data_IF_362431032010
#
_entry.id   IF_362431032010
#
_cell.length_a   1.000
_cell.length_b   1.000
_cell.length_c   1.000
_cell.angle_alpha   90.00
_cell.angle_beta   90.00
_cell.angle_gamma   90.00
#
_symmetry.space_group_name_H-M   'P 1'
#
loop_
_entity.id
_entity.type
_entity.pdbx_description
1 polymer ?
#
# COMPACT_ATOMS: atom_id res chain seq x y z
N UNK A 1 -21.93 -4.95 3.31
CA UNK A 1 -21.01 -4.44 4.34
C UNK A 1 -19.76 -3.81 3.65
N UNK A 2 -18.92 -3.07 3.72
CA UNK A 2 -18.05 -2.47 3.06
C UNK A 2 -16.65 -3.43 3.37
N UNK A 3 -16.18 -3.83 2.74
CA UNK A 3 -15.04 -4.94 3.15
C UNK A 3 -13.85 -4.10 3.26
N UNK A 4 -13.18 -3.76 3.98
CA UNK A 4 -11.64 -3.29 4.25
C UNK A 4 -10.16 -3.74 3.58
N UNK A 5 -9.19 -4.00 3.00
CA UNK A 5 -8.71 -5.23 3.16
C UNK A 5 -6.65 -4.31 3.60
N UNK A 6 -6.40 -4.45 4.59
CA UNK A 6 -5.31 -3.60 4.92
C UNK A 6 -3.82 -4.72 4.72
N UNK A 7 -3.28 -4.16 3.92
CA UNK A 7 -1.99 -4.70 3.28
C UNK A 7 -0.59 -4.76 3.95
N UNK A 8 0.12 -5.11 4.72
CA UNK A 8 1.69 -4.69 5.74
C UNK A 8 2.19 -5.11 4.61
N UNK A 9 3.16 -4.33 4.03
CA UNK A 9 4.40 -4.80 3.13
C UNK A 9 5.53 -4.99 3.63
N UNK A 10 5.64 -4.44 5.05
CA UNK A 10 6.88 -4.35 6.00
C UNK A 10 7.32 -5.66 6.31
N UNK A 11 8.57 -6.22 6.19
CA UNK A 11 8.88 -7.50 6.58
C UNK A 11 8.98 -7.64 8.11
N UNK A 12 8.99 -6.30 9.06
CA UNK A 12 8.82 -5.94 10.17
C UNK A 12 7.26 -5.97 10.72
N UNK A 13 7.01 -6.70 11.15
CA UNK A 13 5.38 -7.55 11.57
C UNK A 13 4.89 -6.76 12.82
N UNK A 14 6.17 -6.23 13.68
CA UNK A 14 5.40 -5.17 14.67
C UNK A 14 6.30 -3.90 15.19
N UNK A 15 6.08 -3.26 13.66
CA UNK A 15 6.81 -2.25 13.58
C UNK A 15 6.26 -0.86 13.06
N UNK A 16 6.53 0.49 12.78
CA UNK A 16 5.97 1.11 12.44
C UNK A 16 4.59 1.41 11.19
N UNK A 17 4.85 0.58 10.26
CA UNK A 17 4.01 0.03 9.25
C UNK A 17 2.39 -0.25 9.58
N UNK A 18 2.77 -1.48 10.62
CA UNK A 18 1.73 -2.18 10.92
C UNK A 18 0.73 -1.20 11.71
N UNK A 19 1.94 -0.50 12.94
CA UNK A 19 1.01 0.22 13.46
C UNK A 19 -0.03 1.32 13.17
N UNK A 20 0.35 1.84 12.10
CA UNK A 20 -0.25 2.83 10.97
C UNK A 20 -1.30 2.32 10.74
N UNK A 21 -0.95 0.84 10.09
CA UNK A 21 -2.27 0.36 9.21
C UNK A 21 -3.11 -0.03 10.36
N UNK A 22 -2.91 -0.61 11.46
CA UNK A 22 -3.87 -0.79 12.82
C UNK A 22 -4.70 -0.29 13.10
N UNK A 23 -4.01 1.53 13.01
CA UNK A 23 -4.98 2.78 13.32
C UNK A 23 -5.71 3.02 12.37
N UNK A 24 -5.59 2.85 11.01
CA UNK A 24 -6.40 2.89 9.89
C UNK A 24 -7.53 2.05 9.57
N UNK A 25 -7.34 0.74 10.27
CA UNK A 25 -8.22 -0.51 10.46
C UNK A 25 -8.69 -0.08 11.35
N UNK A 26 -8.70 0.45 12.63
CA UNK A 26 -9.46 0.96 14.01
C UNK A 26 -10.51 1.80 13.47
N UNK A 27 -9.98 3.04 12.30
CA UNK A 27 -10.81 4.37 12.03
C UNK A 27 -12.19 3.85 11.13
N UNK A 28 -11.34 2.58 10.09
CA UNK A 28 -12.19 1.98 9.08
C UNK A 28 -13.27 1.34 9.87
N UNK A 29 -13.16 0.42 10.83
CA UNK A 29 -13.65 -0.62 11.70
C UNK A 29 -14.90 0.48 12.57
N UNK A 30 -14.63 1.50 13.03
CA UNK A 30 -15.17 2.55 13.49
C UNK A 30 -16.44 3.17 12.57
N UNK A 31 -15.97 2.99 11.79
CA UNK A 31 -17.14 3.88 10.50
C UNK A 31 -17.84 2.66 10.02
N UNK A 32 -18.02 1.37 10.89
CA UNK A 32 -18.70 0.58 10.03
C UNK A 32 -18.21 -0.94 9.00
N UNK A 33 -16.80 -0.77 8.65
CA UNK A 33 -16.16 -1.75 7.88
C UNK A 33 -16.04 -2.95 8.56
N UNK A 34 -16.29 -3.90 7.93
CA UNK A 34 -15.52 -5.25 7.81
C UNK A 34 -14.40 -4.93 7.62
N UNK A 35 -12.99 -5.06 8.67
CA UNK A 35 -11.91 -5.03 8.12
C UNK A 35 -10.75 -6.36 8.42
N UNK A 36 -10.04 -6.28 7.89
CA UNK A 36 -8.85 -7.52 7.72
C UNK A 36 -7.45 -7.13 7.26
N UNK A 37 -6.08 -7.32 8.07
CA UNK A 37 -5.29 -7.24 7.97
C UNK A 37 -4.36 -8.01 7.16
N UNK A 38 -3.04 -8.12 6.88
CA UNK A 38 -2.49 -9.29 6.32
C UNK A 38 -1.24 -8.55 5.97
N UNK A 39 -0.42 -9.55 6.49
CA UNK A 39 0.85 -9.70 6.25
C UNK A 39 1.43 -10.42 5.17
N UNK A 40 2.09 -9.97 3.74
CA UNK A 40 2.65 -10.25 2.55
C UNK A 40 3.75 -11.43 2.80
N UNK A 41 4.59 -10.61 4.22
CA UNK A 41 5.81 -11.59 4.07
C UNK A 41 5.43 -12.81 4.90
N UNK A 42 4.20 -13.10 5.48
CA UNK A 42 4.35 -14.83 5.81
C UNK A 42 4.37 -15.76 5.21
N UNK A 43 4.30 -15.46 3.81
CA UNK A 43 3.98 -16.50 2.87
C UNK A 43 4.54 -16.21 1.54
N UNK A 44 6.08 -16.74 1.14
CA UNK A 44 6.75 -16.98 0.13
C UNK A 44 5.71 -16.75 -1.49
N UNK A 45 6.11 -16.07 -1.97
CA UNK A 45 5.42 -15.84 -3.15
C UNK A 45 6.65 -14.52 -4.06
N UNK A 46 5.58 -15.00 -5.37
CA UNK A 46 6.57 -14.14 -6.58
C UNK A 46 5.94 -12.95 -7.12
N UNK A 47 6.74 -11.99 -7.68
CA UNK A 47 5.89 -11.06 -8.78
C UNK A 47 5.18 -11.51 -9.79
N UNK A 48 4.86 -10.69 -10.99
CA UNK A 48 4.53 -11.27 -11.87
C UNK A 48 5.68 -11.75 -12.93
N UNK A 49 4.94 -12.90 -13.31
CA UNK A 49 6.44 -13.81 -13.91
C UNK A 49 5.64 -13.92 -15.53
N UNK A 50 5.20 -12.96 -15.89
CA UNK A 50 5.17 -12.51 -17.45
C UNK A 50 4.69 -13.52 -18.16
N UNK A 51 3.58 -14.35 -17.50
CA UNK A 51 3.41 -15.89 -18.29
C UNK A 51 1.72 -15.18 -19.10
N UNK A 52 1.75 -14.33 -19.06
CA UNK A 52 0.68 -13.72 -19.94
C UNK A 52 -0.62 -14.55 -20.19
N UNK A 53 -1.23 -15.06 -18.92
CA UNK A 53 -2.85 -15.98 -19.18
C UNK A 53 -3.85 -14.92 -19.06
N UNK A 54 -3.67 -13.85 -18.19
CA UNK A 54 -4.65 -12.64 -18.13
C UNK A 54 -4.49 -12.07 -19.24
N UNK A 55 -3.98 -11.84 -20.13
CA UNK A 55 -3.87 -11.40 -21.29
C UNK A 55 -4.75 -12.07 -22.61
N UNK A 56 -4.65 -13.50 -22.25
CA UNK A 56 -5.43 -14.01 -23.21
C UNK A 56 -6.66 -13.46 -24.15
N UNK A 57 -6.69 -13.62 -25.35
CA UNK A 57 -8.49 -13.21 -26.25
C UNK A 57 -9.62 -14.08 -25.17
N UNK A 58 -10.37 -13.67 -24.54
CA UNK A 58 -11.32 -14.69 -24.16
C UNK A 58 -10.88 -15.49 -22.81
N UNK A 59 -9.49 -14.69 -22.01
CA UNK A 59 -9.14 -14.84 -20.60
C UNK A 59 -10.39 -14.84 -19.62
N UNK A 60 -10.27 -16.47 -18.53
CA UNK A 60 -11.59 -16.28 -17.72
C UNK A 60 -10.83 -15.85 -16.43
N UNK A 61 -9.81 -14.76 -16.63
CA UNK A 61 -9.11 -14.54 -15.34
C UNK A 61 -10.32 -13.13 -14.70
N UNK A 62 -10.62 -12.62 -15.37
CA UNK A 62 -11.74 -11.70 -15.35
C UNK A 62 -11.34 -10.37 -14.35
N UNK A 63 -9.76 -10.07 -14.79
CA UNK A 63 -8.81 -8.96 -13.63
C UNK A 63 -8.20 -9.86 -12.68
N UNK A 64 -8.21 -11.07 -12.50
CA UNK A 64 -7.58 -11.93 -11.72
C UNK A 64 -6.13 -12.40 -11.91
N UNK A 65 -5.11 -12.19 -11.40
CA UNK A 65 -4.03 -13.22 -11.58
C UNK A 65 -4.01 -14.59 -11.85
N UNK A 66 -4.16 -15.02 -13.40
CA UNK A 66 -4.06 -16.39 -13.52
C UNK A 66 -2.75 -17.79 -12.36
N UNK A 67 -1.71 -16.96 -12.09
CA UNK A 67 -0.88 -17.49 -11.56
C UNK A 67 -1.30 -18.18 -9.74
N UNK A 68 -1.31 -19.65 -9.57
CA UNK A 68 -1.54 -20.00 -8.53
C UNK A 68 -0.20 -20.41 -7.50
N UNK A 69 0.02 -19.51 -6.60
CA UNK A 69 0.93 -19.83 -5.37
C UNK A 69 0.01 -18.91 -4.43
N UNK A 70 1.06 -18.51 -2.78
CA UNK A 70 0.38 -18.22 -1.47
C UNK A 70 -0.15 -17.31 -1.58
N UNK A 71 0.17 -15.84 -2.79
CA UNK A 71 0.27 -14.74 -3.02
C UNK A 71 -1.85 -14.82 -3.74
N UNK A 72 -2.12 -16.20 -4.40
CA UNK A 72 -3.47 -16.08 -5.05
C UNK A 72 -4.51 -15.60 -4.19
N UNK A 73 -4.64 -16.26 -3.19
CA UNK A 73 -5.88 -15.85 -2.25
C UNK A 73 -5.55 -14.68 -1.58
N UNK A 74 -4.91 -13.63 -0.98
CA UNK A 74 -4.74 -12.68 -0.97
C UNK A 74 -5.23 -11.55 -2.49
N UNK A 75 -4.75 -12.24 -3.37
CA UNK A 75 -5.31 -11.43 -4.49
C UNK A 75 -6.96 -11.58 -5.22
N UNK A 76 -7.16 -12.78 -4.64
CA UNK A 76 -8.97 -12.61 -4.45
C UNK A 76 -9.41 -11.84 -3.16
N UNK A 77 -9.22 -11.25 -2.20
CA UNK A 77 -9.83 -10.88 -1.28
C UNK A 77 -9.22 -9.22 -1.45
N UNK A 78 -8.40 -9.08 -2.31
CA UNK A 78 -7.89 -7.89 -2.68
C UNK A 78 -9.17 -7.17 -4.07
N UNK A 79 -9.58 -8.47 -4.84
CA UNK A 79 -10.61 -8.45 -5.95
C UNK A 79 -12.08 -8.30 -5.30
N UNK A 80 -12.05 -8.96 -4.40
CA UNK A 80 -13.80 -8.46 -3.84
C UNK A 80 -13.93 -7.04 -2.92
N UNK A 81 -12.76 -7.03 -2.04
CA UNK A 81 -12.55 -5.91 -1.22
C UNK A 81 -13.50 -4.14 -1.51
N UNK A 82 -13.54 -3.54 -0.91
CA UNK A 82 -14.43 -2.06 -1.05
C UNK A 82 -13.42 -0.86 -1.32
N UNK A 83 -12.09 -1.38 -0.36
CA UNK A 83 -11.06 -0.59 0.36
C UNK A 83 -9.75 -1.53 0.77
N UNK A 84 -8.99 -0.97 -0.20
CA UNK A 84 -7.34 -1.55 -0.37
C UNK A 84 -6.85 -0.20 0.75
N UNK A 85 -6.02 -0.69 1.64
CA UNK A 85 -5.03 0.60 2.45
C UNK A 85 -3.40 -0.60 2.12
N UNK A 86 -2.34 -0.25 1.41
CA UNK A 86 -1.17 -0.69 1.40
C UNK A 86 0.07 -0.16 2.07
N UNK A 87 0.61 -0.76 3.46
CA UNK A 87 1.33 -0.07 4.33
C UNK A 87 2.77 -0.51 3.70
N UNK A 88 3.79 0.34 3.08
CA UNK A 88 4.97 -0.29 2.67
C UNK A 88 6.38 0.52 3.61
N UNK A 89 6.88 0.29 4.53
CA UNK A 89 8.72 1.15 4.22
C UNK A 89 9.05 1.59 2.95
N UNK A 90 9.58 2.49 2.95
CA UNK A 90 10.31 3.28 1.87
C UNK A 90 11.61 2.16 1.72
N UNK A 91 12.02 1.73 0.78
CA UNK A 91 13.50 1.08 0.39
C UNK A 91 13.76 1.09 -1.10
N UNK A 92 15.30 2.14 -0.83
CA UNK A 92 15.75 2.72 -2.28
C UNK A 92 14.83 3.27 -2.84
N UNK A 93 14.32 4.47 -2.54
CA UNK A 93 13.32 5.34 -3.15
C UNK A 93 11.78 4.85 -3.51
N UNK A 94 11.21 3.64 -3.03
CA UNK A 94 10.35 2.81 -3.73
C UNK A 94 9.52 1.61 -2.66
N UNK A 95 8.38 1.31 -2.69
CA UNK A 95 8.32 0.82 -1.26
C UNK A 95 9.02 -0.73 -1.81
N UNK A 96 8.74 -1.87 -0.47
CA UNK A 96 9.36 -3.32 -0.25
C UNK A 96 9.54 -4.03 -1.67
N UNK A 97 10.30 -4.55 -1.93
CA UNK A 97 9.90 -5.75 -3.05
C UNK A 97 9.22 -6.87 -2.98
N UNK A 98 8.68 -6.99 -2.01
CA UNK A 98 7.23 -7.96 -1.63
C UNK A 98 6.04 -6.96 -1.82
N UNK A 99 5.92 -5.64 -1.29
CA UNK A 99 5.30 -4.72 -2.12
C UNK A 99 4.67 -4.43 -3.39
N UNK A 100 6.07 -4.76 -3.87
CA UNK A 100 6.23 -4.45 -5.43
C UNK A 100 5.33 -5.75 -6.20
N UNK A 101 5.79 -6.98 -5.63
CA UNK A 101 5.40 -7.60 -6.24
C UNK A 101 3.84 -8.13 -5.90
N UNK A 102 3.25 -7.96 -4.57
CA UNK A 102 2.22 -8.03 -4.60
C UNK A 102 1.17 -6.83 -6.02
N UNK A 103 2.12 -5.58 -5.75
CA UNK A 103 0.97 -4.52 -6.39
C UNK A 103 1.22 -5.32 -8.33
N UNK A 104 2.52 -5.50 -8.55
CA UNK A 104 2.34 -6.21 -9.90
C UNK A 104 1.07 -7.25 -10.53
N UNK A 105 0.68 -7.85 -9.65
CA UNK A 105 -0.51 -8.74 -9.52
C UNK A 105 -1.31 -8.22 -9.56
N UNK A 106 -1.61 -7.39 -8.25
CA UNK A 106 -3.18 -7.08 -8.21
C UNK A 106 -3.20 -5.90 -9.44
N UNK A 107 -1.98 -5.14 -10.25
CA UNK A 107 -2.30 -4.40 -11.45
C UNK A 107 -2.89 -4.41 -12.84
N UNK A 108 -1.36 -5.66 -12.77
CA UNK A 108 -1.44 -6.25 -14.23
C UNK A 108 -2.60 -6.90 -14.72
N UNK A 109 -3.38 -7.77 -14.24
CA UNK A 109 -4.48 -8.60 -14.49
C UNK A 109 -5.66 -7.44 -15.00
N UNK A 110 -5.83 -6.25 -14.86
CA UNK A 110 -7.07 -5.40 -14.82
C UNK A 110 -6.57 -4.48 -16.18
N UNK A 111 -5.14 -4.50 -15.95
CA UNK A 111 -4.88 -3.60 -16.95
C UNK A 111 -4.65 -4.07 -18.45
N UNK A 112 -5.54 -3.34 -19.56
CA UNK A 112 -5.55 -4.04 -20.84
C UNK A 112 -4.14 -3.03 -21.70
N UNK A 113 -4.25 -3.64 -22.91
CA UNK A 113 -3.89 -3.30 -24.42
C UNK A 113 -4.30 -2.39 -25.03
N UNK A 114 -5.60 -2.91 -25.09
CA UNK A 114 -6.92 -2.56 -25.84
C UNK A 114 -7.28 -0.61 -25.41
N UNK A 115 -7.44 -0.12 -27.03
CA UNK A 115 -7.88 1.05 -27.13
C UNK A 115 -9.15 1.07 -27.88
N UNK A 116 -10.19 1.93 -27.01
CA UNK A 116 -11.72 2.02 -27.77
C UNK A 116 -11.96 3.70 -28.07
N UNK A 117 -12.29 3.95 -28.82
CA UNK A 117 -12.34 5.72 -29.14
C UNK A 117 -11.07 6.61 -29.00
N UNK A 118 -10.02 6.09 -28.76
CA UNK A 118 -8.99 6.87 -28.51
C UNK A 118 -8.31 6.66 -26.67
N UNK A 119 -9.50 5.75 -26.07
CA UNK A 119 -9.42 6.02 -24.85
C UNK A 119 -8.68 4.30 -24.62
N UNK A 120 -7.74 4.35 -23.33
CA UNK A 120 -7.24 3.25 -22.88
C UNK A 120 -8.56 2.25 -21.91
N UNK A 121 -8.74 1.09 -22.25
CA UNK A 121 -9.66 0.70 -21.34
C UNK A 121 -9.43 -0.58 -20.54
N UNK A 122 -9.83 -0.72 -19.47
CA UNK A 122 -9.70 -1.74 -18.58
C UNK A 122 -10.57 -2.91 -18.72
N UNK A 123 -10.38 -3.85 -17.84
CA UNK A 123 -10.80 -5.26 -17.60
C UNK A 123 -12.21 -4.67 -16.46
N UNK A 124 -13.51 -4.59 -16.59
CA UNK A 124 -14.52 -4.04 -16.18
C UNK A 124 -14.10 -4.89 -14.89
N UNK A 125 -13.52 -3.75 -13.62
CA UNK A 125 -13.66 -4.17 -12.55
C UNK A 125 -14.92 -2.84 -11.24
N UNK A 126 -15.30 -3.36 -10.48
CA UNK A 126 -15.82 -2.37 -9.75
C UNK A 126 -14.70 -1.50 -9.07
N UNK A 127 -15.57 -0.14 -8.80
CA UNK A 127 -14.56 1.02 -7.90
C UNK A 127 -13.89 0.80 -6.92
N UNK A 128 -12.87 0.40 -6.38
CA UNK A 128 -11.91 0.28 -5.07
C UNK A 128 -11.24 1.37 -4.55
N UNK A 129 -11.65 1.57 -3.28
CA UNK A 129 -10.97 2.77 -2.98
C UNK A 129 -9.53 2.20 -2.49
N UNK A 130 -8.53 3.03 -2.84
CA UNK A 130 -6.76 2.65 -2.92
C UNK A 130 -6.19 3.43 -1.62
N UNK A 131 -5.31 3.47 -0.97
CA UNK A 131 -4.53 3.85 -0.25
C UNK A 131 -2.90 3.49 0.25
N UNK A 132 -2.18 4.20 0.38
CA UNK A 132 -0.74 4.06 0.26
C UNK A 132 -0.38 4.43 1.43
N UNK A 133 0.07 3.77 2.35
CA UNK A 133 0.85 4.57 3.53
C UNK A 133 2.52 3.95 3.13
N UNK A 134 3.15 4.96 3.48
CA UNK A 134 4.76 5.23 3.04
C UNK A 134 5.19 5.43 4.46
N UNK A 135 6.03 5.13 4.72
CA UNK A 135 7.28 5.07 6.24
C UNK A 135 8.49 4.93 5.93
N UNK A 136 8.87 5.92 6.15
CA UNK A 136 10.61 6.23 6.03
C UNK A 136 11.16 6.71 7.04
N UNK A 137 12.43 6.70 6.81
CA UNK A 137 13.76 7.41 7.83
C UNK A 137 14.20 8.82 7.32
N UNK A 138 13.23 8.84 5.94
CA UNK A 138 14.03 10.39 5.49
C UNK A 138 12.91 11.48 5.88
N UNK A 139 14.07 12.44 6.61
CA UNK A 139 13.30 13.62 7.22
C UNK A 139 12.10 14.29 5.49
N UNK A 140 11.29 15.21 6.24
CA UNK A 140 10.55 16.01 5.42
C UNK A 140 11.38 17.02 4.81
N UNK A 141 12.41 17.61 4.78
CA UNK A 141 13.12 18.53 4.42
C UNK A 141 14.06 17.84 3.30
N UNK A 142 14.21 16.57 3.36
CA UNK A 142 15.02 16.12 2.34
C UNK A 142 14.12 15.20 1.14
N UNK A 143 12.71 15.11 1.70
CA UNK A 143 11.71 14.21 0.47
C UNK A 143 11.76 15.00 -0.59
N UNK A 144 11.63 16.08 -0.85
CA UNK A 144 11.96 17.18 -2.66
C UNK A 144 13.12 16.81 -2.83
N UNK A 145 14.57 16.68 -2.45
CA UNK A 145 16.07 16.98 -2.75
C UNK A 145 15.75 15.45 -4.01
N UNK A 146 15.41 14.43 -2.78
CA UNK A 146 15.24 13.02 -3.48
C UNK A 146 14.43 12.32 -4.09
N UNK A 147 13.44 13.55 -4.64
CA UNK A 147 11.99 13.09 -5.77
C UNK A 147 11.35 12.13 -5.00
N UNK A 148 10.90 12.03 -3.59
CA UNK A 148 9.94 11.13 -3.32
C UNK A 148 8.80 11.22 -3.80
N UNK A 149 7.92 11.84 -3.73
CA UNK A 149 6.54 12.64 -4.02
C UNK A 149 6.58 12.26 -5.44
N UNK A 150 7.12 12.47 -6.62
CA UNK A 150 7.51 12.01 -8.07
C UNK A 150 7.51 10.38 -8.02
N UNK A 151 8.81 9.62 -7.51
CA UNK A 151 8.58 8.53 -7.39
C UNK A 151 7.68 7.59 -6.82
N UNK A 152 7.40 8.26 -5.53
CA UNK A 152 6.01 6.80 -5.00
C UNK A 152 5.13 7.44 -5.27
N UNK A 153 4.79 8.48 -6.07
CA UNK A 153 3.47 9.31 -6.73
C UNK A 153 3.28 8.57 -8.06
N UNK A 154 4.36 7.84 -8.75
CA UNK A 154 3.68 6.61 -9.60
C UNK A 154 3.15 5.87 -9.19
N UNK A 155 2.72 5.04 -7.89
CA UNK A 155 2.16 4.10 -7.66
C UNK A 155 0.59 4.69 -7.24
N UNK A 156 0.50 5.98 -6.84
CA UNK A 156 -0.73 6.42 -6.63
C UNK A 156 -1.66 6.94 -7.90
N UNK A 157 -0.93 7.17 -8.78
CA UNK A 157 -1.49 7.32 -10.11
C UNK A 157 -1.59 6.32 -11.03
N UNK A 158 -1.30 5.14 -10.72
CA UNK A 158 -1.31 3.73 -11.62
C UNK A 158 -2.93 3.29 -10.62
N UNK A 159 -2.84 3.19 -9.35
CA UNK A 159 -4.02 2.73 -8.56
C UNK A 159 -5.32 3.92 -8.90
N UNK A 160 -5.00 4.86 -8.87
CA UNK A 160 -6.42 5.84 -9.20
C UNK A 160 -6.47 5.42 -10.83
N UNK A 161 -5.87 5.49 -11.57
CA UNK A 161 -6.29 5.23 -13.12
C UNK A 161 -7.26 3.64 -13.16
N UNK A 162 -6.67 2.74 -12.44
CA UNK A 162 -7.19 1.44 -12.67
C UNK A 162 -8.14 1.07 -11.41
N UNK A 163 -8.51 1.37 -10.40
CA UNK A 163 -9.40 1.61 -9.23
C UNK A 163 -10.81 2.77 -9.08
N UNK A 164 -9.83 3.54 -9.70
CA UNK A 164 -10.91 4.94 -9.74
C UNK A 164 -10.55 5.81 -8.35
N UNK A 165 -9.55 5.74 -7.39
CA UNK A 165 -9.40 6.68 -6.59
C UNK A 165 -8.13 5.97 -5.49
N UNK A 166 -7.45 6.84 -5.33
CA UNK A 166 -5.98 6.76 -4.23
C UNK A 166 -5.41 7.71 -3.71
N UNK A 167 -5.11 7.40 -2.31
CA UNK A 167 -4.59 8.84 -1.32
C UNK A 167 -3.32 7.81 -1.22
N UNK A 168 -2.31 8.82 -0.57
CA UNK A 168 -1.08 8.83 -0.16
C UNK A 168 -1.17 9.29 1.32
N UNK A 169 -0.50 9.07 2.49
CA UNK A 169 -0.18 9.15 3.65
C UNK A 169 2.00 9.13 3.89
N UNK A 170 1.92 10.11 4.02
CA UNK A 170 3.83 10.24 4.37
C UNK A 170 3.88 10.36 5.48
N UNK A 171 5.06 9.34 6.17
CA UNK A 171 5.28 9.04 7.48
C UNK A 171 6.75 9.23 6.95
N UNK A 172 7.17 10.64 7.59
CA UNK A 172 8.58 10.40 7.51
C UNK A 172 9.08 10.56 8.91
N UNK A 173 10.34 11.07 8.51
CA UNK A 173 11.62 10.44 9.67
C UNK A 173 11.41 9.85 10.89
N UNK A 174 10.93 8.53 10.49
CA UNK A 174 10.98 7.49 11.46
C UNK A 174 11.89 6.50 11.82
N UNK A 175 11.31 6.19 13.51
CA UNK A 175 12.88 5.79 14.48
C UNK A 175 12.81 4.07 13.88
N UNK A 176 14.56 4.02 13.47
CA UNK A 176 15.12 3.13 12.48
C UNK A 176 15.53 1.88 12.92
N UNK A 177 16.16 1.91 14.57
CA UNK A 177 16.43 0.96 15.40
C UNK A 177 15.87 0.77 16.98
N UNK A 178 15.73 -0.32 17.64
CA UNK A 178 15.42 -0.46 18.58
C UNK A 178 16.59 0.42 19.96
N UNK A 179 17.52 0.12 19.76
CA UNK A 179 18.86 0.70 20.19
C UNK A 179 20.27 0.85 19.17
N UNK A 180 20.03 2.15 19.06
CA UNK A 180 20.86 3.03 17.85
C UNK A 180 22.86 2.95 18.41
N UNK A 181 23.08 2.69 19.22
CA UNK A 181 24.25 1.95 19.66
C UNK A 181 25.21 0.89 19.20
N UNK A 182 23.99 0.00 18.67
CA UNK A 182 24.72 -1.15 18.06
C UNK A 182 24.67 -1.20 16.52
N UNK A 183 24.41 -0.34 15.65
CA UNK A 183 24.46 0.05 14.28
C UNK A 183 25.40 1.58 14.07
N UNK A 184 26.19 1.34 12.97
CA UNK A 184 26.89 2.42 12.30
C UNK A 184 25.75 3.41 11.72
N UNK A 185 25.05 4.41 11.83
CA UNK A 185 24.42 4.70 11.61
C UNK A 185 24.89 6.97 12.73
N UNK A 186 25.09 7.84 11.69
CA UNK A 186 25.27 9.12 11.97
C UNK A 186 24.64 10.28 11.50
N UNK A 187 24.26 9.49 9.77
CA UNK A 187 23.56 10.48 9.35
C UNK A 187 22.51 11.14 9.27
N UNK A 188 21.72 10.81 10.20
CA UNK A 188 20.70 10.93 11.65
C UNK A 188 20.93 10.97 13.10
N UNK A 189 21.09 11.70 13.48
CA UNK A 189 21.40 11.76 15.33
C UNK A 189 20.41 11.60 15.99
N UNK A 190 20.41 10.01 16.58
CA UNK A 190 19.35 9.49 17.41
C UNK A 190 17.81 10.23 18.51
N UNK A 191 19.00 11.22 19.32
CA UNK A 191 17.96 12.30 19.57
C UNK A 191 16.94 12.85 18.99
N UNK A 192 17.55 13.49 17.97
CA UNK A 192 16.44 14.21 17.13
C UNK A 192 15.12 13.26 16.62
N UNK A 193 15.78 11.87 16.10
CA UNK A 193 14.86 11.10 15.91
C UNK A 193 14.02 10.20 16.72
N UNK A 194 14.69 10.23 18.12
CA UNK A 194 13.58 9.70 19.23
C UNK A 194 12.61 10.98 19.58
N UNK A 195 13.05 12.67 19.74
CA UNK A 195 12.53 13.58 20.22
C UNK A 195 11.24 13.47 18.87
N UNK A 196 11.68 13.23 17.39
CA UNK A 196 10.49 13.32 16.02
C UNK A 196 9.36 12.19 16.37
N UNK A 197 9.98 10.95 16.95
CA UNK A 197 9.11 9.89 17.24
C UNK A 197 8.05 10.44 18.35
N UNK A 198 8.88 11.21 19.59
CA UNK A 198 7.51 11.07 20.70
C UNK A 198 6.49 12.43 20.84
N UNK A 199 6.81 13.17 19.74
CA UNK A 199 6.27 14.40 18.96
C UNK A 199 5.03 14.48 17.93
N UNK A 200 5.65 13.87 16.68
CA UNK A 200 5.22 13.49 15.41
C UNK A 200 4.30 12.19 15.15
N UNK A 201 5.62 11.32 15.55
CA UNK A 201 4.17 9.93 15.57
C UNK A 201 3.22 9.66 15.64
N UNK A 202 2.81 9.69 17.21
CA UNK A 202 1.19 9.87 17.08
C UNK A 202 0.57 10.92 16.73
N UNK A 203 0.55 11.63 15.84
CA UNK A 203 0.05 12.98 14.99
C UNK A 203 0.19 11.89 13.74
N UNK A 204 0.98 11.18 13.38
CA UNK A 204 0.55 10.44 11.73
C UNK A 204 -0.23 9.21 12.53
N UNK A 205 -0.41 8.39 13.87
CA UNK A 205 -0.98 7.67 13.54
C UNK A 205 -2.76 8.06 13.87
N UNK A 206 -2.98 9.31 14.37
CA UNK A 206 -4.14 9.82 14.44
C UNK A 206 -4.30 10.23 12.43
N UNK A 207 -3.16 10.57 12.11
CA UNK A 207 -3.64 10.50 10.23
C UNK A 207 -4.09 9.56 9.87
N UNK A 208 -3.43 8.24 10.31
CA UNK A 208 -3.73 7.08 9.81
C UNK A 208 -5.07 6.97 10.04
N UNK A 209 -5.66 7.00 11.37
CA UNK A 209 -7.24 6.45 11.80
C UNK A 209 -7.77 7.34 10.91
N UNK A 210 -7.60 8.71 10.86
CA UNK A 210 -8.76 9.75 9.97
C UNK A 210 -8.84 9.12 8.32
N UNK A 211 -7.40 8.88 7.76
CA UNK A 211 -7.38 8.00 6.83
C UNK A 211 -8.46 6.88 6.80
N UNK A 212 -8.66 5.78 7.13
CA UNK A 212 -9.31 4.58 7.78
C UNK A 212 -10.92 4.77 7.52
N UNK A 213 -10.69 6.03 8.32
CA UNK A 213 -12.34 6.28 9.18
C UNK A 213 -12.68 7.13 7.26
N UNK A 214 -12.65 8.16 6.84
CA UNK A 214 -12.98 8.82 6.01
C UNK A 214 -12.78 7.88 4.69
N UNK A 215 -12.31 6.92 4.63
CA UNK A 215 -12.21 5.80 3.14
C UNK A 215 -13.62 5.01 3.29
N UNK A 216 -14.00 4.81 4.53
CA UNK A 216 -14.93 4.26 4.83
C UNK A 216 -16.58 4.42 5.13
N UNK A 217 -16.30 5.76 5.51
CA UNK A 217 -17.45 6.69 5.41
C UNK A 217 -18.08 7.11 4.31
N UNK A 218 -16.67 7.68 3.12
CA UNK A 218 -17.72 7.49 1.86
C UNK A 218 -17.65 6.61 0.94
N UNK A 219 -17.56 5.47 1.33
CA UNK A 219 -17.84 4.30 0.77
C UNK A 219 -19.05 3.90 0.51
N UNK A 220 -19.91 4.45 1.97
CA UNK A 220 -21.42 4.40 1.71
C UNK A 220 -22.10 5.37 0.75
N UNK A 221 -21.67 6.36 0.63
CA UNK A 221 -22.14 6.93 -0.96
C UNK A 221 -22.49 6.47 -2.14
#
# INVERSE_FOLDING_TARGET
MIKALFVNGSPRKNWKTVKLLEKAMEGATDAGAECELVNIYDKPFKGCISCFACKVKNSKCNGLCAYKDELHPLLEKAYDADIIVIGSPVYFNNATAGTRAFLERLMFPIDTYMVEDGERVNVPHKPVKTAVIYDMNCPDFFMDQVNYKILLGDVEHELERLFGYCELLYVNDTYQFNDYSRYDCNMFPEEAKRKHRDEQFPKDLEAAYELGKRMAEEGKK
#
